data_IF_063147940534
#
_entry.id   IF_063147940534
#
_cell.length_a   1.000
_cell.length_b   1.000
_cell.length_c   1.000
_cell.angle_alpha   90.00
_cell.angle_beta   90.00
_cell.angle_gamma   90.00
#
_symmetry.space_group_name_H-M   'P 1'
#
loop_
_entity.id
_entity.type
_entity.pdbx_description
1 polymer ?
#
# COMPACT_ATOMS: atom_id res chain seq x y z
N UNK A 1 -16.33 2.17 16.30
CA UNK A 1 -15.62 1.16 15.36
C UNK A 1 -15.95 -0.17 15.37
N UNK A 2 -16.29 -0.54 16.75
CA UNK A 2 -17.28 -1.66 16.59
C UNK A 2 -18.02 -2.45 15.99
N UNK A 3 -18.95 -1.44 14.93
CA UNK A 3 -20.07 -1.85 14.54
C UNK A 3 -19.34 -2.00 12.76
N UNK A 4 -18.64 -1.36 12.44
CA UNK A 4 -17.72 -1.38 11.19
C UNK A 4 -16.57 -2.60 11.20
N UNK A 5 -15.96 -2.79 11.73
CA UNK A 5 -14.83 -3.67 11.70
C UNK A 5 -15.33 -4.85 12.66
N UNK A 6 -16.64 -5.30 12.95
CA UNK A 6 -17.12 -6.64 13.45
C UNK A 6 -17.07 -7.84 12.17
N UNK A 7 -16.15 -9.38 12.91
CA UNK A 7 -15.40 -10.03 12.00
C UNK A 7 -16.83 -10.80 11.16
N UNK A 8 -17.71 -10.32 11.91
CA UNK A 8 -19.40 -11.44 10.97
C UNK A 8 -19.71 -10.42 9.96
N UNK A 9 -19.18 -9.43 10.06
CA UNK A 9 -19.49 -8.27 9.06
C UNK A 9 -19.02 -8.35 7.93
N UNK A 10 -17.52 -8.03 8.37
CA UNK A 10 -16.19 -7.58 7.52
C UNK A 10 -15.20 -8.76 7.72
N UNK A 11 -14.84 -9.09 6.43
CA UNK A 11 -13.85 -10.14 5.80
C UNK A 11 -12.13 -10.04 5.96
N UNK A 12 -11.70 -9.41 6.36
CA UNK A 12 -10.37 -8.80 5.92
C UNK A 12 -9.30 -9.88 4.94
N UNK A 13 -9.33 -10.83 4.83
CA UNK A 13 -9.05 -11.95 4.18
C UNK A 13 -9.26 -11.99 2.54
N UNK A 14 -10.72 -11.06 2.34
CA UNK A 14 -11.31 -10.95 1.15
C UNK A 14 -10.95 -9.90 0.11
N UNK A 15 -10.85 -9.69 -0.85
CA UNK A 15 -10.84 -8.35 -1.73
C UNK A 15 -12.22 -7.74 -1.59
N UNK A 16 -12.81 -6.06 -1.87
CA UNK A 16 -13.49 -5.82 -2.17
C UNK A 16 -14.38 -5.64 -3.20
N UNK A 17 -14.93 -6.25 -3.88
CA UNK A 17 -15.55 -5.79 -5.12
C UNK A 17 -16.98 -6.46 -5.14
N UNK A 18 -17.79 -5.82 -5.47
CA UNK A 18 -19.04 -6.19 -5.85
C UNK A 18 -19.40 -7.70 -6.31
N UNK A 19 -18.08 -7.50 -7.69
CA UNK A 19 -18.68 -8.63 -8.92
C UNK A 19 -17.42 -9.70 -8.80
N UNK A 20 -16.88 -10.73 -9.08
CA UNK A 20 -15.40 -11.25 -8.67
C UNK A 20 -14.90 -10.71 -10.10
N UNK A 21 -15.33 -10.39 -11.14
CA UNK A 21 -15.27 -9.83 -12.70
C UNK A 21 -14.54 -8.11 -12.40
N UNK A 22 -15.22 -7.77 -11.71
CA UNK A 22 -14.75 -6.37 -11.00
C UNK A 22 -13.32 -5.80 -10.66
N UNK A 23 -12.78 -4.58 -11.44
CA UNK A 23 -11.49 -3.94 -10.87
C UNK A 23 -11.31 -3.38 -9.68
N UNK A 24 -10.63 -3.88 -8.92
CA UNK A 24 -10.57 -3.14 -7.94
C UNK A 24 -8.98 -1.82 -8.25
N UNK A 25 -9.63 -0.51 -8.24
CA UNK A 25 -8.62 0.80 -8.87
C UNK A 25 -8.02 1.14 -7.46
N UNK A 26 -6.46 1.16 -7.59
CA UNK A 26 -5.55 1.66 -6.49
C UNK A 26 -4.47 2.46 -7.31
N UNK A 27 -4.97 3.79 -6.31
CA UNK A 27 -4.00 5.26 -7.07
C UNK A 27 -3.11 4.71 -6.30
N UNK A 28 -1.47 5.19 -6.31
CA UNK A 28 -0.03 4.90 -5.81
C UNK A 28 0.66 6.41 -5.99
N UNK A 29 1.21 6.97 -4.93
CA UNK A 29 1.90 8.46 -4.88
C UNK A 29 3.07 7.97 -3.95
N UNK A 30 4.02 8.28 -4.59
CA UNK A 30 5.24 8.33 -3.98
C UNK A 30 5.85 9.62 -3.28
N UNK A 31 6.07 10.22 -1.91
CA UNK A 31 6.86 11.63 -1.64
C UNK A 31 8.10 10.75 -0.87
N UNK A 32 8.97 11.30 -1.33
CA UNK A 32 10.79 11.22 -1.29
C UNK A 32 10.75 12.24 0.14
N UNK A 33 11.39 11.67 1.24
CA UNK A 33 11.42 12.36 2.33
C UNK A 33 12.92 12.57 2.98
N UNK A 34 13.83 11.40 2.63
CA UNK A 34 15.53 11.88 2.10
C UNK A 34 16.02 10.65 1.25
N UNK A 35 17.16 10.98 0.60
CA UNK A 35 18.32 10.04 0.24
C UNK A 35 19.23 9.68 1.32
N UNK A 36 19.31 8.45 2.51
CA UNK A 36 20.11 8.53 2.70
C UNK A 36 21.87 7.86 2.27
N UNK A 37 21.61 6.85 1.35
CA UNK A 37 23.06 6.65 0.74
C UNK A 37 23.01 5.86 -0.40
N UNK A 38 24.21 6.60 -1.46
CA UNK A 38 24.07 5.69 -2.63
C UNK A 38 25.48 4.97 -2.61
N UNK A 39 25.44 3.63 -2.48
CA UNK A 39 26.67 2.59 -2.71
C UNK A 39 26.83 2.40 -4.95
N UNK A 40 27.54 2.69 -4.95
CA UNK A 40 27.94 3.02 -6.75
C UNK A 40 28.47 1.65 -6.74
N UNK A 41 29.11 1.05 -6.27
CA UNK A 41 30.06 -0.02 -6.72
C UNK A 41 28.80 -1.14 -6.60
N UNK A 42 28.13 -1.04 -5.70
CA UNK A 42 27.26 -2.63 -5.22
C UNK A 42 25.75 -2.40 -5.97
N UNK A 43 25.78 -0.75 -6.83
CA UNK A 43 24.36 -0.05 -7.39
C UNK A 43 23.00 0.05 -6.49
N UNK A 44 23.19 -0.03 -5.42
CA UNK A 44 22.20 -0.11 -4.33
C UNK A 44 22.08 1.87 -3.85
N UNK A 45 20.80 2.31 -3.70
CA UNK A 45 20.06 3.41 -3.73
C UNK A 45 19.56 3.44 -2.25
N UNK A 46 19.65 3.85 -0.85
CA UNK A 46 18.77 3.61 0.03
C UNK A 46 17.81 5.20 0.42
N UNK A 47 16.87 5.17 0.11
CA UNK A 47 15.34 6.45 0.30
C UNK A 47 14.90 6.06 1.78
N UNK A 48 14.37 7.58 2.38
CA UNK A 48 13.33 7.39 2.78
C UNK A 48 11.97 7.82 1.84
N UNK A 49 10.87 6.91 2.46
CA UNK A 49 9.86 7.38 1.34
C UNK A 49 8.51 6.98 2.30
N UNK A 50 7.47 8.20 1.93
CA UNK A 50 6.23 7.73 2.18
C UNK A 50 5.50 7.55 0.89
N UNK A 51 4.98 6.01 1.02
CA UNK A 51 4.03 5.63 -0.20
C UNK A 51 2.52 6.04 0.64
N UNK A 52 1.22 6.42 -0.40
CA UNK A 52 0.08 7.35 -0.33
C UNK A 52 -0.64 6.04 -1.24
N UNK A 53 -1.91 5.47 -0.95
CA UNK A 53 -2.22 4.90 -1.72
C UNK A 53 -3.93 5.38 -1.27
#
# INVERSE_FOLDING_TARGET
>A
VEYLLDPARYNKLIRPATNGSELVTVQLMVSLAQLISVHEREQIMTTNVWLTQ
#
